data_IF_136438411696
#
_entry.id   IF_136438411696
#
_cell.length_a   1.000
_cell.length_b   1.000
_cell.length_c   1.000
_cell.angle_alpha   90.00
_cell.angle_beta   90.00
_cell.angle_gamma   90.00
#
_symmetry.space_group_name_H-M   'P 1'
#
loop_
_entity.id
_entity.type
_entity.pdbx_description
1 polymer ?
#
# COMPACT_ATOMS: atom_id res chain seq x y z
N UNK A 1 48.44 -26.44 43.26
CA UNK A 1 47.18 -26.68 42.11
C UNK A 1 46.15 -26.19 42.38
N UNK A 2 45.87 -25.18 42.04
CA UNK A 2 44.38 -24.24 42.34
C UNK A 2 43.79 -24.24 41.46
N UNK A 3 42.64 -24.94 40.91
CA UNK A 3 41.86 -25.09 40.15
C UNK A 3 40.49 -23.93 40.21
N UNK A 4 40.59 -22.82 39.09
CA UNK A 4 39.44 -22.31 38.50
C UNK A 4 38.36 -22.89 38.77
N UNK A 5 37.34 -23.00 38.73
CA UNK A 5 36.12 -23.17 38.00
C UNK A 5 35.38 -21.74 37.55
N UNK A 6 35.10 -21.86 36.06
CA UNK A 6 34.02 -20.82 35.80
C UNK A 6 33.00 -20.74 35.96
N UNK A 7 32.26 -20.13 36.53
CA UNK A 7 30.81 -19.99 36.50
C UNK A 7 29.96 -19.06 35.16
N UNK A 8 29.86 -19.93 34.36
CA UNK A 8 29.04 -19.24 33.11
C UNK A 8 27.50 -18.76 33.37
N UNK A 9 27.43 -17.35 33.63
CA UNK A 9 25.80 -16.95 33.76
C UNK A 9 25.28 -17.12 32.40
N UNK A 10 24.52 -17.94 32.04
CA UNK A 10 23.29 -18.25 31.31
C UNK A 10 22.25 -16.87 31.54
N UNK A 11 22.76 -15.44 30.77
CA UNK A 11 21.57 -14.84 30.78
C UNK A 11 20.48 -15.77 30.06
N UNK A 12 19.36 -16.13 30.25
CA UNK A 12 18.40 -16.41 30.23
C UNK A 12 17.36 -15.05 29.40
N UNK A 13 17.97 -14.72 28.15
CA UNK A 13 17.24 -13.81 27.09
C UNK A 13 15.48 -14.13 26.54
N UNK A 14 14.71 -13.77 27.58
CA UNK A 14 13.15 -13.77 26.30
C UNK A 14 13.22 -13.26 25.69
N UNK A 15 12.49 -14.27 24.33
CA UNK A 15 12.30 -13.36 23.23
C UNK A 15 11.24 -12.16 23.30
N UNK A 16 11.40 -11.34 22.52
CA UNK A 16 10.48 -10.24 22.50
C UNK A 16 8.79 -11.11 22.26
N UNK A 17 7.48 -10.87 22.75
CA UNK A 17 6.79 -10.99 22.36
C UNK A 17 6.28 -10.55 21.23
N UNK A 18 5.32 -11.28 19.94
CA UNK A 18 5.27 -11.05 18.79
C UNK A 18 3.72 -9.68 18.65
N UNK A 19 3.73 -8.94 17.74
CA UNK A 19 2.93 -7.76 18.27
C UNK A 19 1.26 -8.62 17.71
N UNK A 20 0.47 -8.13 18.17
CA UNK A 20 -1.02 -8.44 17.98
C UNK A 20 -1.09 -9.30 16.26
N UNK A 21 -1.76 -10.20 15.85
CA UNK A 21 -2.04 -10.70 14.56
C UNK A 21 -2.61 -12.33 14.28
N UNK A 22 -2.74 -12.59 13.20
CA UNK A 22 -2.49 -13.94 12.09
C UNK A 22 -1.26 -14.83 12.49
N UNK A 23 -0.68 -15.53 13.24
CA UNK A 23 0.65 -16.14 13.17
C UNK A 23 -0.24 -18.36 12.82
N UNK A 24 1.27 -19.07 13.00
CA UNK A 24 0.96 -20.25 12.59
C UNK A 24 0.30 -20.74 14.12
N UNK A 25 -0.69 -21.38 14.25
CA UNK A 25 -0.64 -22.16 15.17
C UNK A 25 0.13 -22.85 16.52
N UNK A 26 0.97 -22.24 17.62
CA UNK A 26 2.08 -23.40 18.26
C UNK A 26 1.41 -24.46 18.49
N UNK A 27 0.10 -24.42 18.44
CA UNK A 27 -0.71 -25.70 19.33
C UNK A 27 -0.10 -26.88 18.67
N UNK A 28 -0.11 -26.74 17.11
CA UNK A 28 0.03 -27.53 15.50
C UNK A 28 -0.86 -28.68 15.42
N UNK A 29 -1.81 -27.68 15.28
CA UNK A 29 -3.25 -27.94 14.60
C UNK A 29 -3.55 -27.65 13.16
N UNK A 30 -2.48 -27.37 12.46
CA UNK A 30 -2.40 -27.52 11.12
C UNK A 30 -3.27 -25.81 10.36
N UNK A 31 -3.82 -24.96 11.53
CA UNK A 31 -4.45 -23.85 11.38
C UNK A 31 -3.49 -22.45 11.42
N UNK A 32 -4.72 -21.27 11.45
CA UNK A 32 -3.29 -20.15 12.11
C UNK A 32 -4.37 -19.52 12.99
N UNK A 33 -3.43 -19.31 13.92
CA UNK A 33 -4.44 -18.46 15.57
C UNK A 33 -3.92 -17.34 15.38
N UNK A 34 -5.20 -15.91 16.45
CA UNK A 34 -4.73 -15.10 16.16
C UNK A 34 -4.00 -14.55 17.61
N UNK A 35 -3.17 -13.85 17.80
CA UNK A 35 -2.55 -13.04 18.99
C UNK A 35 -2.85 -12.13 19.49
N UNK A 36 -3.52 -12.01 20.24
CA UNK A 36 -3.97 -10.33 20.78
C UNK A 36 -3.17 -9.61 21.59
N UNK A 37 -1.48 -10.12 21.51
CA UNK A 37 -0.61 -9.21 22.47
C UNK A 37 -0.35 -9.66 24.21
N UNK A 38 -1.37 -10.98 24.38
CA UNK A 38 -1.49 -11.05 25.53
C UNK A 38 -1.66 -12.90 25.74
N UNK A 39 -2.80 -13.51 24.82
CA UNK A 39 -3.11 -14.66 24.91
C UNK A 39 -3.24 -15.12 23.42
N UNK A 40 -3.55 -16.07 22.85
CA UNK A 40 -3.77 -17.12 21.43
C UNK A 40 -6.01 -17.00 21.42
N UNK A 41 -6.20 -16.42 20.81
CA UNK A 41 -7.89 -16.53 20.76
C UNK A 41 -8.23 -16.31 19.56
N UNK A 42 -9.77 -15.89 19.89
CA UNK A 42 -10.37 -15.57 18.37
C UNK A 42 -10.36 -14.00 18.24
N UNK A 43 -10.29 -14.04 16.82
CA UNK A 43 -10.24 -12.07 16.80
C UNK A 43 -11.37 -11.55 17.22
N UNK A 44 -10.71 -9.94 17.78
CA UNK A 44 -12.01 -9.50 18.27
C UNK A 44 -13.67 -9.84 17.05
N UNK A 45 -14.85 -9.95 17.51
CA UNK A 45 -15.58 -9.79 16.88
C UNK A 45 -16.00 -8.55 16.20
N UNK A 46 -15.45 -7.71 14.91
CA UNK A 46 -15.79 -6.88 13.67
C UNK A 46 -17.12 -6.60 14.52
N UNK A 47 -17.68 -5.73 15.52
CA UNK A 47 -19.17 -5.37 15.69
C UNK A 47 -19.84 -5.07 14.17
N UNK A 48 -20.77 -5.61 14.17
CA UNK A 48 -21.56 -5.31 12.93
C UNK A 48 -21.25 -3.98 12.71
N UNK A 49 -20.66 -3.22 11.45
CA UNK A 49 -20.30 -2.25 11.04
C UNK A 49 -21.58 -0.97 11.06
N UNK A 50 -21.92 0.23 11.53
CA UNK A 50 -22.95 1.39 11.54
C UNK A 50 -23.41 1.10 9.59
N UNK A 51 -22.55 0.88 9.01
CA UNK A 51 -23.10 0.95 7.63
C UNK A 51 -24.03 -0.01 6.86
N UNK A 52 -24.69 -0.91 7.60
CA UNK A 52 -25.42 -1.58 7.27
C UNK A 52 -26.90 -0.75 7.54
N UNK A 53 -27.25 -0.15 8.41
CA UNK A 53 -28.00 1.27 8.64
C UNK A 53 -28.36 1.98 7.87
N UNK A 54 -27.11 2.59 7.32
CA UNK A 54 -27.48 3.68 6.33
C UNK A 54 -27.82 3.44 5.05
N UNK A 55 -27.09 1.92 4.61
CA UNK A 55 -27.72 1.71 3.37
C UNK A 55 -29.49 1.50 3.46
N UNK A 56 -29.87 0.66 4.97
CA UNK A 56 -31.12 0.46 5.01
C UNK A 56 -31.88 2.10 4.78
N UNK A 57 -31.29 3.03 5.68
CA UNK A 57 -31.89 4.28 5.31
C UNK A 57 -32.26 4.81 4.12
N UNK A 58 -31.48 4.57 2.91
CA UNK A 58 -31.10 5.43 1.85
C UNK A 58 -31.89 4.44 1.12
N UNK A 59 -32.14 3.20 0.93
CA UNK A 59 -33.45 2.67 0.22
C UNK A 59 -34.91 2.97 0.99
N UNK A 60 -35.28 3.50 1.86
CA UNK A 60 -36.28 4.01 2.05
C UNK A 60 -36.58 5.10 1.85
N UNK A 61 -35.60 5.94 2.28
CA UNK A 61 -35.68 7.64 1.68
C UNK A 61 -36.01 7.47 -0.13
N UNK A 62 -35.20 7.00 -0.93
CA UNK A 62 -35.63 6.32 -2.11
C UNK A 62 -37.31 5.61 -2.67
N UNK A 63 -37.46 4.89 -2.06
CA UNK A 63 -38.76 4.17 -2.08
C UNK A 63 -39.91 5.23 -1.24
N UNK A 64 -39.91 6.13 -0.56
CA UNK A 64 -40.42 7.55 -0.30
C UNK A 64 -40.45 8.49 -1.25
N UNK A 65 -39.22 8.94 -2.17
CA UNK A 65 -39.18 9.63 -3.16
C UNK A 65 -40.02 9.45 -4.24
N UNK A 66 -40.04 7.53 -4.54
CA UNK A 66 -40.43 7.16 -5.73
C UNK A 66 -42.09 7.70 -5.49
N UNK A 67 -42.56 6.90 -4.35
CA UNK A 67 -43.78 6.83 -3.45
C UNK A 67 -44.54 8.58 -4.34
N UNK A 68 -43.69 9.83 -3.44
CA UNK A 68 -44.13 11.25 -4.25
C UNK A 68 -44.02 11.40 -5.25
N UNK A 69 -43.31 10.97 -6.20
CA UNK A 69 -43.21 11.08 -7.85
C UNK A 69 -44.21 10.70 -8.89
N UNK A 70 -44.57 9.08 -7.71
CA UNK A 70 -45.30 8.53 -8.88
C UNK A 70 -46.66 8.91 -8.49
N UNK A 71 -47.58 9.89 -7.42
CA UNK A 71 -48.74 10.16 -7.60
C UNK A 71 -49.22 10.88 -8.84
N UNK A 72 -48.33 11.42 -9.40
CA UNK A 72 -49.05 12.42 -10.69
C UNK A 72 -49.30 12.03 -12.06
N UNK A 73 -48.93 11.02 -12.41
CA UNK A 73 -48.66 10.74 -13.73
C UNK A 73 -49.47 9.10 -13.89
N UNK A 74 -51.13 9.55 -14.26
CA UNK A 74 -52.16 8.86 -14.75
C UNK A 74 -51.58 7.88 -16.25
N UNK A 75 -52.01 6.84 -16.62
CA UNK A 75 -52.35 6.27 -17.45
C UNK A 75 -51.34 6.56 -19.14
N UNK A 76 -50.71 5.37 -19.34
CA UNK A 76 -51.32 4.88 -20.46
C UNK A 76 -50.73 3.21 -20.54
N UNK A 77 -51.30 2.22 -21.50
CA UNK A 77 -50.84 1.25 -21.73
C UNK A 77 -50.46 1.02 -23.08
N UNK A 78 -49.34 0.52 -23.29
CA UNK A 78 -48.86 -0.08 -24.29
C UNK A 78 -48.14 -1.14 -24.25
N UNK A 79 -48.80 -2.48 -24.61
CA UNK A 79 -48.36 -3.86 -25.15
C UNK A 79 -47.06 -4.16 -25.92
N UNK A 80 -46.14 -4.86 -25.30
CA UNK A 80 -45.84 -6.15 -26.37
C UNK A 80 -44.17 -6.06 -26.29
N UNK A 81 -43.51 -7.32 -26.15
CA UNK A 81 -42.78 -8.44 -26.87
C UNK A 81 -41.31 -7.56 -27.57
N UNK A 82 -40.47 -8.37 -27.01
CA UNK A 82 -39.72 -9.54 -27.64
C UNK A 82 -38.52 -10.12 -26.54
N UNK A 83 -38.61 -11.27 -26.43
CA UNK A 83 -37.44 -12.09 -25.87
C UNK A 83 -35.78 -12.16 -27.11
N UNK A 84 -34.64 -11.70 -26.57
CA UNK A 84 -33.80 -11.30 -27.10
C UNK A 84 -32.26 -12.33 -26.28
N UNK A 85 -33.08 -13.81 -26.81
CA UNK A 85 -31.59 -14.95 -26.02
C UNK A 85 -30.46 -14.56 -27.36
N UNK A 86 -29.12 -14.30 -26.54
CA UNK A 86 -28.11 -14.43 -27.40
C UNK A 86 -26.97 -14.95 -26.78
N UNK A 87 -27.09 -16.14 -27.18
CA UNK A 87 -25.84 -16.64 -27.52
C UNK A 87 -24.20 -16.92 -27.57
N UNK A 88 -23.94 -18.13 -26.20
CA UNK A 88 -22.91 -18.36 -26.19
C UNK A 88 -22.15 -18.80 -27.25
N UNK A 89 -20.64 -17.91 -27.61
CA UNK A 89 -19.78 -18.62 -28.27
C UNK A 89 -18.94 -19.39 -28.04
N UNK A 90 -19.12 -20.53 -27.88
CA UNK A 90 -18.03 -21.57 -27.65
C UNK A 90 -16.97 -21.74 -28.71
N UNK A 91 -15.77 -20.76 -28.42
CA UNK A 91 -14.51 -21.64 -29.67
C UNK A 91 -13.28 -22.33 -29.44
N UNK A 92 -13.72 -23.44 -30.27
CA UNK A 92 -12.70 -24.23 -30.02
C UNK A 92 -11.68 -23.20 -30.12
N UNK A 93 -10.08 -24.24 -29.95
CA UNK A 93 -8.87 -24.12 -30.21
C UNK A 93 -8.64 -25.21 -31.10
N UNK A 94 -7.96 -23.69 -32.16
CA UNK A 94 -7.04 -24.61 -33.77
C UNK A 94 -6.05 -24.87 -32.84
N UNK A 95 -5.36 -26.54 -33.66
CA UNK A 95 -4.30 -26.92 -33.58
C UNK A 95 -3.77 -25.74 -34.09
N UNK A 96 -2.35 -25.18 -33.54
CA UNK A 96 -1.40 -24.74 -33.81
C UNK A 96 0.01 -25.04 -34.15
N UNK A 97 0.31 -25.67 -35.59
CA UNK A 97 1.21 -26.34 -35.98
C UNK A 97 2.59 -25.76 -36.39
N UNK A 98 3.79 -26.45 -35.00
CA UNK A 98 5.02 -26.01 -34.99
C UNK A 98 5.32 -26.47 -36.36
N UNK A 99 6.21 -24.62 -36.46
CA UNK A 99 6.97 -24.58 -37.65
C UNK A 99 8.53 -25.08 -37.07
N UNK A 100 9.16 -25.68 -37.12
CA UNK A 100 10.73 -26.24 -36.78
C UNK A 100 11.28 -25.18 -37.73
N UNK A 101 11.96 -23.93 -36.74
CA UNK A 101 12.75 -22.96 -37.45
C UNK A 101 14.42 -23.36 -37.34
N UNK A 102 15.17 -23.35 -38.61
CA UNK A 102 16.38 -23.86 -38.49
C UNK A 102 17.07 -23.05 -37.92
N UNK A 103 18.19 -23.54 -37.04
CA UNK A 103 19.57 -22.69 -35.77
C UNK A 103 20.11 -21.61 -36.88
N UNK A 104 19.47 -20.55 -36.04
CA UNK A 104 20.29 -19.40 -36.31
C UNK A 104 21.73 -18.89 -36.03
N UNK A 105 22.47 -19.42 -36.60
CA UNK A 105 23.92 -18.80 -36.27
C UNK A 105 24.17 -17.53 -35.60
N UNK A 106 23.62 -17.21 -34.58
CA UNK A 106 23.80 -15.59 -33.63
C UNK A 106 24.73 -14.85 -33.41
N UNK A 107 25.00 -14.26 -34.62
CA UNK A 107 26.30 -13.35 -34.65
C UNK A 107 26.41 -12.31 -33.20
N UNK A 108 27.45 -12.88 -32.42
CA UNK A 108 27.56 -12.39 -30.81
C UNK A 108 27.44 -10.45 -31.15
N UNK A 109 26.46 -9.85 -31.05
CA UNK A 109 26.60 -8.35 -30.94
C UNK A 109 27.19 -8.17 -29.91
N UNK A 110 27.97 -6.76 -30.33
CA UNK A 110 28.82 -6.22 -30.16
C UNK A 110 28.20 -5.84 -28.36
N UNK A 111 28.72 -5.84 -27.27
CA UNK A 111 28.36 -5.52 -25.56
C UNK A 111 27.90 -4.16 -26.14
N UNK A 112 26.64 -3.78 -25.32
CA UNK A 112 25.83 -2.95 -25.71
C UNK A 112 27.10 -1.24 -25.07
N UNK A 113 27.22 -0.23 -25.29
CA UNK A 113 27.68 0.76 -25.21
C UNK A 113 27.62 1.10 -23.32
N UNK A 114 28.50 1.30 -22.33
CA UNK A 114 27.92 1.73 -21.35
C UNK A 114 27.11 2.25 -21.08
N UNK A 115 25.83 2.08 -20.36
CA UNK A 115 24.53 3.45 -20.29
C UNK A 115 25.26 4.47 -19.43
N UNK A 116 25.49 5.44 -19.93
CA UNK A 116 25.46 6.65 -18.92
C UNK A 116 24.37 6.72 -17.63
N UNK A 117 25.25 6.97 -16.40
CA UNK A 117 24.72 6.90 -15.29
C UNK A 117 23.38 8.19 -15.21
N UNK A 118 22.41 7.35 -14.84
CA UNK A 118 21.29 8.09 -14.70
C UNK A 118 20.82 9.53 -14.17
N UNK A 119 20.44 10.37 -14.01
CA UNK A 119 20.80 12.24 -13.93
C UNK A 119 19.30 11.83 -12.68
N UNK A 120 19.44 12.28 -11.64
CA UNK A 120 18.23 12.55 -10.96
C UNK A 120 17.45 13.35 -11.40
N UNK A 121 15.95 12.70 -11.20
CA UNK A 121 15.01 13.99 -11.39
C UNK A 121 14.96 15.14 -10.60
N UNK A 122 14.42 16.28 -10.95
CA UNK A 122 14.27 17.71 -10.28
C UNK A 122 13.48 17.37 -9.63
N UNK A 123 13.60 17.72 -7.86
CA UNK A 123 13.21 17.81 -6.66
C UNK A 123 12.57 16.28 -6.10
N UNK A 124 13.71 15.17 -7.05
CA UNK A 124 13.67 13.86 -5.74
C UNK A 124 14.75 13.62 -5.53
N UNK A 125 15.25 12.58 -4.65
CA UNK A 125 16.45 11.83 -3.63
C UNK A 125 16.86 10.54 -4.31
N UNK A 126 18.01 10.00 -4.83
CA UNK A 126 18.37 8.89 -5.09
C UNK A 126 18.15 8.42 -3.90
N UNK A 127 17.71 7.03 -4.10
CA UNK A 127 17.33 6.10 -2.93
C UNK A 127 18.64 5.38 -2.87
N UNK A 128 18.86 4.81 -1.90
CA UNK A 128 20.55 4.27 -0.96
C UNK A 128 20.13 3.62 -0.20
N UNK A 129 20.66 2.60 0.98
CA UNK A 129 21.04 1.86 2.04
C UNK A 129 20.22 2.81 3.18
N UNK A 130 20.46 4.06 2.75
CA UNK A 130 19.92 5.16 3.71
C UNK A 130 19.87 6.38 2.63
N UNK A 131 18.92 7.19 2.91
CA UNK A 131 18.11 8.51 2.65
C UNK A 131 17.84 9.66 2.93
N UNK A 132 17.77 10.73 2.89
CA UNK A 132 16.81 11.80 3.29
C UNK A 132 16.38 12.65 2.48
N UNK A 133 15.20 13.25 2.97
CA UNK A 133 15.18 15.18 2.11
C UNK A 133 14.88 15.71 3.98
N UNK A 134 14.51 17.26 3.93
CA UNK A 134 14.41 18.44 4.57
C UNK A 134 13.43 18.65 3.94
N UNK A 135 12.15 19.42 4.31
CA UNK A 135 11.61 20.69 3.50
C UNK A 135 11.93 21.62 3.75
N UNK A 136 12.42 22.87 3.02
CA UNK A 136 13.05 23.92 3.49
C UNK A 136 11.62 24.89 3.65
N UNK A 137 10.51 25.10 3.37
CA UNK A 137 8.89 25.16 3.55
C UNK A 137 8.42 25.26 4.97
N UNK A 138 7.70 25.96 5.23
CA UNK A 138 6.63 25.35 6.55
C UNK A 138 5.38 25.79 6.04
N UNK A 139 4.49 24.56 6.41
CA UNK A 139 3.26 24.39 5.67
C UNK A 139 2.27 24.21 6.78
N UNK A 140 0.56 25.02 6.59
CA UNK A 140 -0.08 24.97 7.91
C UNK A 140 -1.11 23.97 7.18
N UNK A 141 -1.96 23.15 7.83
CA UNK A 141 -2.02 22.67 9.05
C UNK A 141 -1.05 21.89 9.81
N UNK A 142 -0.15 21.16 8.63
CA UNK A 142 0.88 20.21 8.48
C UNK A 142 1.84 20.58 7.85
N UNK A 143 3.09 20.37 8.74
CA UNK A 143 4.66 20.92 8.34
C UNK A 143 5.51 20.47 8.23
N UNK A 144 5.54 19.80 6.86
CA UNK A 144 6.86 18.17 6.27
C UNK A 144 8.04 18.84 6.70
N UNK A 145 8.85 17.94 8.33
CA UNK A 145 9.79 18.24 8.47
C UNK A 145 11.30 17.66 7.54
N UNK A 146 10.87 16.16 7.64
CA UNK A 146 12.31 15.71 7.45
C UNK A 146 11.28 13.77 6.94
N UNK A 147 11.79 13.50 5.80
CA UNK A 147 11.65 11.96 5.05
C UNK A 147 12.80 11.14 5.34
N UNK A 148 13.26 10.03 5.63
CA UNK A 148 14.19 8.76 5.93
C UNK A 148 13.79 7.62 5.12
N UNK A 149 14.21 7.09 4.23
CA UNK A 149 14.27 5.82 3.60
C UNK A 149 15.37 5.10 3.95
N UNK A 150 14.47 4.18 4.48
CA UNK A 150 16.00 3.05 4.41
C UNK A 150 15.05 1.11 3.39
N UNK A 151 16.50 1.45 2.93
CA UNK A 151 16.23 0.07 1.75
C UNK A 151 17.27 -0.80 2.35
N UNK A 152 16.08 -2.36 2.44
CA UNK A 152 17.00 -3.68 3.20
C UNK A 152 16.03 -4.36 3.40
N UNK A 153 16.02 -5.83 4.22
CA UNK A 153 15.60 -7.01 4.82
C UNK A 153 14.90 -6.15 6.26
N UNK A 154 13.90 -6.54 6.08
CA UNK A 154 12.82 -6.33 7.68
C UNK A 154 12.54 -7.61 7.94
N UNK A 155 12.43 -7.44 9.64
CA UNK A 155 11.94 -8.35 10.06
C UNK A 155 10.00 -8.84 9.89
N UNK A 156 9.97 -10.00 10.01
CA UNK A 156 8.72 -9.97 9.26
C UNK A 156 7.98 -9.96 8.21
N UNK A 157 8.79 -9.42 7.31
CA UNK A 157 8.55 -9.57 5.55
C UNK A 157 9.23 -9.92 5.17
N UNK A 158 9.04 -10.83 3.55
CA UNK A 158 9.68 -11.03 2.59
C UNK A 158 10.49 -10.19 1.52
N UNK A 159 11.65 -10.83 1.47
CA UNK A 159 12.74 -9.76 0.42
C UNK A 159 12.82 -8.53 1.07
N UNK A 160 13.46 -7.58 -0.06
CA UNK A 160 14.11 -6.20 0.76
C UNK A 160 12.52 -5.42 0.72
N UNK A 161 12.57 -4.19 1.38
CA UNK A 161 11.36 -3.31 1.55
C UNK A 161 11.89 -2.22 1.59
N UNK A 162 11.41 -1.03 1.23
CA UNK A 162 11.89 0.11 2.03
C UNK A 162 11.01 1.13 2.98
N UNK A 163 11.63 1.48 4.02
CA UNK A 163 11.41 1.67 5.30
C UNK A 163 11.05 3.07 4.83
N UNK A 164 9.74 4.21 4.80
CA UNK A 164 9.93 5.16 5.16
C UNK A 164 9.44 5.80 6.25
N UNK A 165 9.86 7.04 6.82
CA UNK A 165 10.02 7.45 8.01
C UNK A 165 9.52 8.84 8.00
N UNK A 166 8.36 9.14 7.91
CA UNK A 166 8.17 10.93 7.70
C UNK A 166 7.62 11.44 9.57
N UNK A 167 8.43 12.76 9.13
CA UNK A 167 8.39 13.78 9.98
C UNK A 167 7.85 15.00 9.86
N UNK A 168 6.62 15.03 10.52
CA UNK A 168 6.21 16.76 10.55
C UNK A 168 5.32 17.46 11.72
N UNK A 169 5.40 18.66 11.97
CA UNK A 169 5.18 19.35 12.86
C UNK A 169 3.57 19.71 12.78
N UNK A 170 3.02 20.46 13.78
CA UNK A 170 1.15 20.96 13.75
C UNK A 170 0.37 19.55 13.75
N UNK A 171 -0.57 19.90 14.08
CA UNK A 171 -1.73 18.80 14.22
C UNK A 171 -2.66 18.45 12.72
N UNK A 172 -2.80 17.18 12.86
CA UNK A 172 -3.24 16.50 12.17
C UNK A 172 -4.56 17.09 11.86
N UNK A 173 -5.81 17.67 10.93
CA UNK A 173 -6.87 18.11 10.59
C UNK A 173 -7.99 16.60 10.98
N UNK A 174 -8.76 17.57 12.01
CA UNK A 174 -9.84 16.40 12.75
C UNK A 174 -10.62 15.97 11.59
N UNK A 175 -10.90 16.75 10.52
CA UNK A 175 -11.75 16.68 9.30
C UNK A 175 -11.12 17.02 8.17
N UNK A 176 -11.70 16.61 6.91
CA UNK A 176 -11.13 16.13 5.62
C UNK A 176 -10.23 15.38 5.60
N UNK A 177 -9.65 15.66 4.48
CA UNK A 177 -8.64 14.06 4.20
C UNK A 177 -7.24 14.93 3.99
N UNK A 178 -6.26 13.80 4.81
CA UNK A 178 -4.95 14.24 4.70
C UNK A 178 -4.14 12.43 4.04
N UNK A 179 -3.25 12.91 3.40
CA UNK A 179 -2.90 11.93 2.64
C UNK A 179 -1.02 12.16 2.81
N UNK A 180 -0.10 11.49 3.29
CA UNK A 180 1.03 11.44 3.27
C UNK A 180 1.40 10.29 2.17
N UNK A 181 2.14 10.87 1.24
CA UNK A 181 2.59 10.15 0.03
C UNK A 181 4.32 10.04 -0.09
N UNK A 182 5.02 9.18 -0.53
CA UNK A 182 6.40 9.04 -1.06
C UNK A 182 6.03 8.70 -2.76
N UNK A 183 6.64 9.54 -3.57
CA UNK A 183 6.85 9.11 -4.76
C UNK A 183 8.19 8.84 -5.73
N UNK A 184 8.00 7.39 -6.07
CA UNK A 184 9.21 6.68 -6.25
C UNK A 184 9.12 7.15 -7.76
N UNK A 185 10.04 7.40 -8.77
CA UNK A 185 10.35 6.77 -9.41
C UNK A 185 11.68 6.34 -10.32
N UNK A 186 11.87 5.23 -11.19
CA UNK A 186 12.91 4.89 -11.78
C UNK A 186 13.36 5.40 -13.15
N UNK A 187 14.14 5.25 -13.43
CA UNK A 187 15.13 5.99 -14.78
C UNK A 187 13.96 5.17 -15.94
N UNK A 188 13.84 4.66 -15.76
CA UNK A 188 12.67 4.13 -17.06
C UNK A 188 11.03 5.08 -17.22
N UNK A 189 11.09 6.04 -15.88
CA UNK A 189 10.20 6.69 -15.65
C UNK A 189 8.91 5.78 -15.12
N UNK A 190 8.40 4.42 -14.96
CA UNK A 190 8.00 4.11 -14.06
C UNK A 190 7.55 4.72 -12.48
N UNK A 191 6.57 5.03 -11.98
CA UNK A 191 6.57 6.18 -10.75
C UNK A 191 5.83 4.61 -9.89
N UNK A 192 6.24 4.81 -8.89
CA UNK A 192 5.40 4.12 -7.70
C UNK A 192 5.12 5.26 -6.26
N UNK A 193 3.55 5.06 -5.63
CA UNK A 193 3.67 5.89 -4.95
C UNK A 193 2.91 4.62 -3.79
N UNK A 194 3.97 5.30 -2.27
CA UNK A 194 3.34 4.66 -1.33
C UNK A 194 2.41 5.62 -0.64
N UNK A 195 1.66 5.44 0.28
CA UNK A 195 0.56 6.54 0.38
C UNK A 195 -0.16 6.05 2.20
N UNK A 196 -0.05 6.63 3.25
CA UNK A 196 -1.10 6.63 4.51
C UNK A 196 -2.31 7.71 3.92
N UNK A 197 -3.49 7.70 4.02
CA UNK A 197 -4.70 8.24 4.02
C UNK A 197 -5.43 8.78 5.17
N UNK A 198 -6.24 9.73 5.84
CA UNK A 198 -6.86 9.44 6.50
C UNK A 198 -8.07 10.23 6.12
N UNK A 199 -9.13 10.32 6.71
CA UNK A 199 -10.28 11.10 6.47
C UNK A 199 -11.06 11.61 7.54
N UNK A 200 -11.49 12.35 8.26
CA UNK A 200 -11.83 13.18 9.39
C UNK A 200 -11.11 12.33 10.70
N UNK A 201 -9.70 12.58 10.53
CA UNK A 201 -8.82 11.78 11.79
C UNK A 201 -8.50 10.03 11.50
N UNK A 202 -9.53 9.37 11.01
CA UNK A 202 -9.99 8.33 11.14
C UNK A 202 -9.13 8.05 9.50
N UNK A 203 -8.03 6.72 9.89
CA UNK A 203 -7.37 5.63 8.66
C UNK A 203 -8.38 5.23 7.75
N UNK A 204 -8.21 5.73 6.62
CA UNK A 204 -9.06 5.09 5.02
C UNK A 204 -7.86 4.12 4.19
N UNK A 205 -6.98 4.60 4.74
CA UNK A 205 -6.06 3.53 3.18
C UNK A 205 -4.66 3.42 3.39
N UNK A 206 -4.20 2.72 3.88
CA UNK A 206 -2.61 2.29 3.25
C UNK A 206 -2.60 1.52 2.32
N UNK A 207 -1.22 2.03 1.33
CA UNK A 207 -1.30 1.45 0.18
C UNK A 207 -0.03 1.74 -0.68
N UNK A 208 0.07 0.89 -1.75
CA UNK A 208 0.93 1.39 -2.72
C UNK A 208 0.44 1.45 -4.13
N UNK A 209 0.69 2.29 -5.34
CA UNK A 209 0.01 2.28 -6.30
C UNK A 209 1.13 2.51 -7.37
N UNK A 210 1.47 1.61 -8.21
CA UNK A 210 2.18 1.72 -9.57
C UNK A 210 1.07 2.54 -10.78
N UNK A 211 1.68 3.73 -11.36
CA UNK A 211 0.99 4.27 -12.13
C UNK A 211 0.64 3.62 -13.30
N UNK A 212 2.05 2.99 -13.92
CA UNK A 212 1.75 1.85 -15.21
C UNK A 212 0.50 1.18 -14.86
N UNK A 213 0.08 0.47 -13.71
CA UNK A 213 -0.71 -0.41 -13.91
C UNK A 213 -2.38 -0.17 -13.57
N UNK A 214 -2.17 1.37 -12.99
CA UNK A 214 -3.76 1.99 -12.75
C UNK A 214 -4.21 1.24 -11.68
N UNK A 215 -3.22 0.38 -10.51
CA UNK A 215 -4.40 0.25 -9.93
C UNK A 215 -3.37 0.36 -8.48
N UNK A 216 -4.54 0.53 -7.21
CA UNK A 216 -4.19 0.28 -6.08
C UNK A 216 -4.10 -1.11 -5.75
N UNK A 217 -3.07 -0.60 -4.40
CA UNK A 217 -2.93 -2.35 -3.84
C UNK A 217 -2.59 -1.94 -2.22
N UNK A 218 -3.99 -1.85 -1.38
CA UNK A 218 -4.01 -1.89 -0.10
C UNK A 218 -3.26 -2.92 0.69
N UNK A 219 -2.48 -2.55 1.82
CA UNK A 219 -1.40 -3.35 2.37
C UNK A 219 -1.97 -3.59 3.90
N UNK A 220 -2.05 -4.56 3.68
CA UNK A 220 -2.21 -5.27 5.27
C UNK A 220 -1.30 -4.81 6.53
N UNK A 221 -1.73 -4.39 8.29
CA UNK A 221 -1.03 -3.85 8.83
C UNK A 221 -1.14 -2.61 8.95
N UNK A 222 -0.66 -1.67 9.81
CA UNK A 222 -0.26 -0.55 10.34
C UNK A 222 0.66 0.19 10.16
N UNK A 223 1.03 1.32 8.67
CA UNK A 223 1.64 2.70 9.05
C UNK A 223 1.70 2.53 10.32
N UNK A 224 3.01 2.87 11.49
CA UNK A 224 2.63 2.93 12.66
C UNK A 224 3.09 4.36 12.97
N UNK A 225 1.82 5.12 13.63
CA UNK A 225 1.66 6.19 14.13
C UNK A 225 1.56 6.71 15.33
N UNK A 226 2.09 5.49 16.10
CA UNK A 226 2.28 5.64 17.29
C UNK A 226 3.03 6.99 18.63
N UNK A 227 3.99 7.37 17.51
CA UNK A 227 4.46 8.52 17.82
C UNK A 227 3.57 9.75 17.53
N UNK A 228 3.11 10.98 17.90
CA UNK A 228 2.93 11.81 17.32
C UNK A 228 4.09 12.55 16.59
N UNK A 229 3.29 13.73 15.59
CA UNK A 229 3.92 14.08 14.37
C UNK A 229 4.83 12.63 13.61
N UNK A 230 5.07 11.67 13.76
CA UNK A 230 5.79 10.52 12.89
C UNK A 230 4.73 9.29 12.57
N UNK A 231 5.16 9.13 10.56
CA UNK A 231 4.18 8.26 10.07
C UNK A 231 5.76 7.55 9.68
N UNK A 232 5.37 6.40 10.13
CA UNK A 232 6.27 4.63 9.62
C UNK A 232 5.48 4.01 8.26
N UNK A 233 5.93 3.95 6.98
CA UNK A 233 5.38 3.05 6.17
C UNK A 233 6.51 2.36 5.67
N UNK A 234 6.04 1.47 4.93
CA UNK A 234 6.76 0.58 4.32
C UNK A 234 6.42 0.18 2.64
N UNK A 235 7.08 0.40 1.65
CA UNK A 235 7.12 -0.05 0.80
C UNK A 235 7.23 -1.72 0.79
N UNK A 236 6.49 -2.67 0.25
CA UNK A 236 7.12 -3.71 0.24
C UNK A 236 7.89 -4.28 -1.32
N UNK A 237 8.50 -5.65 -1.37
CA UNK A 237 9.41 -5.79 -2.28
C UNK A 237 8.47 -6.18 -3.65
N UNK A 238 7.11 -6.11 -4.19
CA UNK A 238 6.44 -6.26 -4.82
C UNK A 238 6.33 -5.04 -5.43
N UNK A 239 6.83 -3.81 -4.61
CA UNK A 239 6.45 -2.22 -5.13
C UNK A 239 7.66 -2.20 -5.54
N UNK A 240 8.56 -2.51 -5.00
CA UNK A 240 10.47 -2.22 -5.60
C UNK A 240 10.81 -2.88 -6.61
N UNK A 241 10.02 -3.80 -7.08
CA UNK A 241 10.53 -5.07 -7.82
C UNK A 241 9.81 -4.03 -9.36
N UNK A 242 8.86 -3.04 -9.35
CA UNK A 242 8.89 -2.32 -10.50
C UNK A 242 9.53 -0.90 -10.52
N UNK A 243 10.33 -0.26 -9.51
CA UNK A 243 11.21 0.26 -9.36
C UNK A 243 12.82 0.10 -9.79
N UNK A 244 13.10 -1.34 -9.59
CA UNK A 244 13.98 -1.61 -9.64
C UNK A 244 15.79 -1.30 -9.05
N UNK A 245 16.97 -1.55 -9.40
CA UNK A 245 18.02 -1.55 -8.27
C UNK A 245 18.35 0.12 -8.47
N UNK A 246 17.98 1.06 -8.92
CA UNK A 246 17.85 2.17 -9.34
C UNK A 246 16.86 3.28 -9.23
N UNK A 247 16.26 4.13 -8.35
CA UNK A 247 15.54 4.60 -8.38
C UNK A 247 15.85 6.21 -7.16
N UNK A 248 14.51 7.35 -7.80
CA UNK A 248 14.66 8.03 -6.82
C UNK A 248 13.20 8.22 -6.06
N UNK A 249 12.80 9.40 -5.30
CA UNK A 249 11.89 9.71 -4.26
C UNK A 249 11.64 11.27 -3.72
N UNK A 250 10.42 11.26 -3.49
CA UNK A 250 10.24 12.40 -2.85
C UNK A 250 8.80 12.20 -1.93
N UNK A 251 8.85 13.28 -0.95
CA UNK A 251 7.56 12.77 -0.04
C UNK A 251 6.66 13.85 -0.24
N UNK A 252 5.18 13.95 -0.19
CA UNK A 252 4.64 15.08 -0.18
C UNK A 252 3.42 15.18 0.55
N UNK A 253 2.57 15.56 1.37
CA UNK A 253 1.94 16.22 2.06
C UNK A 253 0.45 16.85 1.64
N UNK A 254 -0.57 16.05 1.88
CA UNK A 254 -1.31 16.67 0.75
C UNK A 254 -2.74 17.02 1.82
N UNK A 255 -3.74 17.71 1.87
CA UNK A 255 -4.88 17.90 2.49
C UNK A 255 -5.81 18.60 1.38
N UNK A 256 -6.73 17.82 1.72
CA UNK A 256 -8.13 18.00 1.06
C UNK A 256 -7.89 18.01 -0.22
N UNK A 257 -6.94 17.43 -1.34
CA UNK A 257 -6.68 17.53 -2.67
C UNK A 257 -5.35 17.96 -2.81
N UNK A 258 -5.01 19.02 -2.06
CA UNK A 258 -3.82 20.37 -2.29
C UNK A 258 -2.22 19.62 -1.58
N UNK A 259 -1.32 19.56 -2.71
CA UNK A 259 -0.25 19.33 -1.94
C UNK A 259 0.08 21.03 -1.09
N UNK A 260 0.38 20.56 0.30
CA UNK A 260 0.46 21.98 0.93
C UNK A 260 1.89 21.56 1.04
N UNK A 261 2.51 20.67 1.21
CA UNK A 261 4.27 20.66 1.39
C UNK A 261 4.87 19.39 1.01
N UNK A 262 6.26 19.37 0.54
CA UNK A 262 6.96 18.73 -0.16
C UNK A 262 8.29 18.70 0.36
N UNK A 263 9.36 17.01 0.35
CA UNK A 263 10.46 17.06 0.40
C UNK A 263 11.14 16.45 -0.71
N UNK A 264 12.46 16.69 -1.06
CA UNK A 264 12.86 18.02 -1.25
C UNK A 264 11.99 18.54 -2.05
N UNK A 265 11.79 20.44 -1.76
CA UNK A 265 11.30 21.23 -2.48
C UNK A 265 12.10 22.30 -2.99
#
# INVERSE_FOLDING_TARGET
MARWRHVYNVVVTTPPTPPPGWYPDPAGTGGRAYWNGREWGKPPSQLPGKRFWIILASIAAVLLLLAFIGGLAGDDEDESSAAEQTTTTTASPTGTTTTEAAPQTTTAAAPPPPVAPATAPPGKVMAGPESTCTSTSSAAPIDLQRAQVEVGEMAGRAGTSARVTINSAGETPATGTVLWSMLATNPAGETVQLGYKTLDGQKIGYFYFPFGEGRQYDMDGFADTDTPGEIRMVLPQAGLDKLGPVWWWSVVVNVDGQDIDSCPN
#
